data_IF_026040409356
#
_entry.id   IF_026040409356
#
_cell.length_a   1.000
_cell.length_b   1.000
_cell.length_c   1.000
_cell.angle_alpha   90.00
_cell.angle_beta   90.00
_cell.angle_gamma   90.00
#
_symmetry.space_group_name_H-M   'P 1'
#
loop_
_entity.id
_entity.type
_entity.pdbx_description
1 polymer ?
#
# COMPACT_ATOMS: atom_id res chain seq x y z
N UNK A 1 7.14 7.39 -12.42
CA UNK A 1 7.45 6.37 -12.57
C UNK A 1 6.65 4.76 -13.07
N UNK A 2 6.74 3.97 -14.02
CA UNK A 2 5.29 3.10 -14.23
C UNK A 2 4.59 3.07 -13.65
N UNK A 3 2.97 2.55 -13.85
CA UNK A 3 2.30 2.51 -13.00
C UNK A 3 2.24 1.33 -12.37
N UNK A 4 1.95 0.90 -11.10
CA UNK A 4 2.21 -0.54 -10.36
C UNK A 4 0.95 -1.31 -10.36
N UNK A 5 0.73 -2.48 -11.19
CA UNK A 5 -0.41 -3.16 -11.02
C UNK A 5 -0.28 -3.80 -10.42
N UNK A 6 -1.50 -3.85 -9.54
CA UNK A 6 -1.94 -4.71 -8.41
C UNK A 6 -2.73 -6.03 -8.12
N UNK A 7 -1.70 -7.01 -7.99
CA UNK A 7 -2.22 -8.65 -8.39
C UNK A 7 -3.41 -8.71 -7.21
N UNK A 8 -2.89 -8.84 -5.81
CA UNK A 8 -3.46 -8.99 -4.81
C UNK A 8 -3.45 -8.29 -3.73
N UNK A 9 -4.06 -7.97 -2.59
CA UNK A 9 -4.18 -7.38 -1.52
C UNK A 9 -4.88 -7.88 -0.63
N UNK A 10 -4.24 -8.28 0.55
CA UNK A 10 -4.58 -8.97 1.61
C UNK A 10 -4.53 -8.25 3.01
N UNK A 11 -5.98 -8.21 4.18
CA UNK A 11 -5.23 -7.68 5.52
C UNK A 11 -4.30 -9.24 5.93
N UNK A 12 -3.15 -8.78 6.70
CA UNK A 12 -2.57 -9.54 7.96
C UNK A 12 -3.24 -9.81 9.18
N UNK A 13 -3.10 -11.40 9.29
CA UNK A 13 -3.87 -12.10 10.33
C UNK A 13 -3.70 -11.57 11.80
N UNK A 14 -4.53 -11.41 12.35
CA UNK A 14 -4.04 -10.58 13.65
C UNK A 14 -4.00 -9.22 13.82
N UNK A 15 -3.47 -8.31 12.93
CA UNK A 15 -3.34 -6.74 12.69
C UNK A 15 -3.99 -6.15 11.83
N UNK A 16 -4.72 -5.35 12.68
CA UNK A 16 -5.74 -4.19 12.20
C UNK A 16 -4.98 -3.17 11.61
N UNK A 17 -4.98 -3.20 10.41
CA UNK A 17 -4.98 -2.11 9.15
C UNK A 17 -3.75 -2.20 8.66
N UNK A 18 -2.98 -3.60 8.91
CA UNK A 18 -2.15 -3.90 7.97
C UNK A 18 -2.10 -4.53 6.97
N UNK A 19 -1.79 -4.10 5.74
CA UNK A 19 -2.01 -4.91 4.16
C UNK A 19 -0.59 -5.49 3.99
N UNK A 20 -0.85 -6.95 3.40
CA UNK A 20 0.10 -7.85 2.25
C UNK A 20 -0.58 -7.03 0.78
N UNK A 21 0.53 -6.46 0.33
CA UNK A 21 -0.14 -6.15 -1.50
C UNK A 21 1.24 -7.01 -2.35
N UNK A 22 1.12 -7.71 -3.33
CA UNK A 22 1.23 -7.90 -3.80
C UNK A 22 1.05 -7.35 -5.54
N UNK A 23 2.32 -7.05 -6.10
CA UNK A 23 2.33 -5.83 -7.49
C UNK A 23 3.21 -5.96 -8.50
N UNK A 24 2.79 -6.04 -9.09
CA UNK A 24 3.94 -5.55 -10.73
C UNK A 24 4.44 -4.46 -10.76
N UNK A 25 5.19 -4.33 -10.82
CA UNK A 25 6.17 -2.78 -11.46
C UNK A 25 7.17 -2.87 -12.61
N UNK A 26 6.76 -2.66 -13.74
CA UNK A 26 7.19 -2.58 -15.27
C UNK A 26 7.72 -4.74 -15.43
N UNK A 27 8.11 -4.94 -15.49
CA UNK A 27 8.12 -6.45 -15.64
C UNK A 27 8.37 -7.38 -14.93
N UNK A 28 8.28 -7.03 -13.41
CA UNK A 28 9.01 -7.52 -12.22
C UNK A 28 7.62 -7.46 -11.03
N UNK A 29 7.89 -8.45 -10.49
CA UNK A 29 6.39 -9.29 -8.80
C UNK A 29 7.28 -8.38 -7.31
N UNK A 30 6.55 -7.34 -6.99
CA UNK A 30 7.00 -7.80 -5.73
C UNK A 30 6.39 -7.59 -4.43
N UNK A 31 6.78 -7.42 -3.60
CA UNK A 31 5.56 -7.94 -1.84
C UNK A 31 6.26 -6.21 -1.48
N UNK A 32 4.86 -6.27 -0.71
CA UNK A 32 5.13 -4.91 0.28
C UNK A 32 3.85 -5.40 1.16
N UNK A 33 4.45 -4.50 2.50
CA UNK A 33 3.63 -4.84 3.46
C UNK A 33 3.47 -3.36 4.42
N UNK A 34 2.14 -3.00 3.97
CA UNK A 34 1.55 -1.45 4.32
C UNK A 34 0.92 -1.10 5.57
N UNK A 35 1.23 -0.60 6.72
CA UNK A 35 0.80 -0.44 7.92
C UNK A 35 0.18 1.24 7.75
N UNK A 36 -1.21 0.97 7.93
CA UNK A 36 -1.96 2.58 8.09
C UNK A 36 -1.74 3.40 8.89
N UNK A 37 -1.44 2.78 10.36
CA UNK A 37 -1.64 2.98 11.37
C UNK A 37 -0.26 4.29 11.55
N UNK A 38 0.66 4.19 11.18
CA UNK A 38 2.00 4.78 10.94
C UNK A 38 2.53 5.63 9.54
N UNK A 39 1.82 4.81 8.57
CA UNK A 39 2.06 4.99 7.35
C UNK A 39 3.38 4.31 6.88
N UNK A 40 3.75 3.59 7.63
CA UNK A 40 5.19 2.91 7.25
C UNK A 40 4.94 1.53 6.42
N UNK A 41 5.51 1.51 5.24
CA UNK A 41 5.57 0.63 3.88
C UNK A 41 6.96 -0.11 4.14
N UNK A 42 6.83 -1.44 3.70
CA UNK A 42 8.20 -1.98 3.49
C UNK A 42 8.28 -2.74 2.36
N UNK A 43 9.28 -3.33 1.47
CA UNK A 43 8.33 -3.37 0.00
C UNK A 43 10.57 -3.94 -0.34
N UNK A 44 9.96 -5.34 -1.10
CA UNK A 44 11.55 -6.14 -1.58
C UNK A 44 11.94 -4.98 -3.16
N UNK A 45 10.93 -3.96 -2.94
CA UNK A 45 10.90 -2.97 -4.80
C UNK A 45 12.72 -2.04 -4.29
N UNK A 46 13.89 -2.90 -3.87
CA UNK A 46 14.68 -1.94 -3.08
C UNK A 46 15.06 -0.97 -4.26
N UNK A 47 15.11 -1.17 -5.32
CA UNK A 47 15.98 -0.22 -6.78
C UNK A 47 15.16 0.62 -6.70
N UNK A 48 13.97 1.35 -6.12
CA UNK A 48 13.04 2.36 -6.64
C UNK A 48 14.34 3.76 -5.83
N UNK A 49 14.51 5.03 -6.25
CA UNK A 49 14.54 6.44 -5.48
C UNK A 49 13.44 6.49 -4.20
N UNK A 50 14.04 6.87 -3.69
CA UNK A 50 13.60 7.60 -2.11
C UNK A 50 11.85 8.55 -3.27
N UNK A 51 11.61 9.12 -4.17
CA UNK A 51 10.99 9.68 -4.73
C UNK A 51 9.87 8.89 -5.17
N UNK A 52 10.18 7.91 -6.01
CA UNK A 52 9.41 6.68 -6.49
C UNK A 52 8.99 5.98 -5.70
N UNK A 53 10.08 5.55 -4.19
CA UNK A 53 8.97 5.01 -3.15
C UNK A 53 7.88 5.65 -2.55
N UNK A 54 8.31 7.33 -2.56
CA UNK A 54 7.18 7.84 -2.02
C UNK A 54 5.72 7.88 -2.76
N UNK A 55 6.10 7.46 -4.62
CA UNK A 55 4.41 7.83 -4.90
C UNK A 55 4.16 6.25 -5.20
N UNK A 56 5.03 5.41 -4.55
CA UNK A 56 4.84 4.21 -4.77
C UNK A 56 3.81 3.48 -3.24
N UNK A 57 4.12 4.31 -2.10
CA UNK A 57 3.45 4.12 -1.20
C UNK A 57 2.27 4.67 -1.12
N UNK A 58 1.97 5.98 -1.83
CA UNK A 58 0.59 6.94 -1.56
C UNK A 58 -0.03 6.68 -2.80
N UNK A 59 0.13 5.48 -4.19
CA UNK A 59 -0.84 4.78 -4.65
C UNK A 59 -1.11 3.53 -3.88
N UNK A 60 -0.33 3.09 -3.01
CA UNK A 60 -0.54 1.51 -2.30
C UNK A 60 -1.92 2.01 -1.45
N UNK A 61 -1.38 3.28 -1.02
CA UNK A 61 -2.42 3.51 0.32
C UNK A 61 -3.53 4.19 0.08
N UNK A 62 -3.88 4.97 -0.65
CA UNK A 62 -5.21 4.70 -1.60
C UNK A 62 -5.63 3.86 -1.84
N UNK A 63 -5.13 2.58 -2.54
CA UNK A 63 -5.81 1.12 -2.88
C UNK A 63 -6.02 0.40 -1.16
N UNK A 64 -5.25 0.61 -0.54
CA UNK A 64 -5.37 -0.05 0.78
C UNK A 64 -6.81 0.56 1.29
N UNK A 65 -7.15 1.64 1.20
CA UNK A 65 -8.20 2.43 1.57
C UNK A 65 -9.78 1.92 1.05
N UNK A 66 -9.12 1.68 -0.68
CA UNK A 66 -10.59 1.29 -1.24
C UNK A 66 -10.76 -0.10 -0.75
N UNK A 67 -9.94 -0.64 -0.60
CA UNK A 67 -10.05 -2.39 -0.18
C UNK A 67 -10.63 -2.32 1.08
N UNK A 68 -10.25 -1.54 2.19
CA UNK A 68 -10.83 -1.50 3.07
C UNK A 68 -11.94 -1.07 3.28
N UNK A 69 -13.05 -0.79 2.68
CA UNK A 69 -13.62 0.56 2.45
C UNK A 69 -14.80 -1.00 1.77
N UNK A 70 -13.79 -1.53 0.90
CA UNK A 70 -15.14 -2.67 0.34
C UNK A 70 -15.39 -4.09 0.97
N UNK A 71 -14.38 -3.85 2.34
CA UNK A 71 -14.42 -4.98 3.40
C UNK A 71 -15.08 -4.48 4.07
N UNK A 72 -15.85 -3.27 4.17
CA UNK A 72 -16.67 -2.82 5.30
C UNK A 72 -15.96 -2.28 6.62
N UNK A 73 -14.19 -1.90 6.31
CA UNK A 73 -13.40 -1.61 7.25
C UNK A 73 -13.48 0.07 7.15
N UNK A 74 -13.68 0.87 7.93
CA UNK A 74 -13.59 2.39 8.15
C UNK A 74 -12.58 2.82 8.58
N UNK A 75 -11.59 3.21 7.86
CA UNK A 75 -10.68 3.92 8.43
C UNK A 75 -10.72 5.22 9.49
N UNK A 76 -10.06 5.46 10.31
CA UNK A 76 -10.15 6.60 10.85
C UNK A 76 -9.74 8.03 10.01
N UNK A 77 -10.31 9.11 9.97
CA UNK A 77 -9.57 10.05 9.05
C UNK A 77 -8.33 10.46 9.62
N UNK A 78 -7.69 10.29 10.58
CA UNK A 78 -6.28 10.56 11.07
C UNK A 78 -5.30 9.63 10.30
N UNK A 79 -5.63 7.97 9.87
CA UNK A 79 -5.01 7.35 9.64
C UNK A 79 -5.17 7.45 7.77
N UNK A 80 -6.56 8.45 7.39
CA UNK A 80 -6.36 8.60 5.51
C UNK A 80 -5.02 9.14 5.05
N UNK A 81 -4.74 8.79 3.80
CA UNK A 81 -3.52 9.66 3.17
C UNK A 81 -4.30 10.68 3.06
N UNK A 82 -3.81 11.73 3.74
CA UNK A 82 -3.81 13.76 3.84
C UNK A 82 -3.28 14.24 2.79
N UNK A 83 -3.94 13.56 1.25
CA UNK A 83 -3.15 14.54 0.06
C UNK A 83 -3.27 16.05 0.08
N UNK A 84 -2.68 17.02 0.19
CA UNK A 84 -2.66 18.12 0.25
C UNK A 84 -1.62 18.60 -0.96
#
# INVERSE_FOLDING_TARGET
MPTPVIKEIGLMDGEKFELKIHFQLADKEYFGILNLKNGSFLSNAVFLTDAENQELVHYLSHRAEDFLAQKGISLPPELKCNCH
#
